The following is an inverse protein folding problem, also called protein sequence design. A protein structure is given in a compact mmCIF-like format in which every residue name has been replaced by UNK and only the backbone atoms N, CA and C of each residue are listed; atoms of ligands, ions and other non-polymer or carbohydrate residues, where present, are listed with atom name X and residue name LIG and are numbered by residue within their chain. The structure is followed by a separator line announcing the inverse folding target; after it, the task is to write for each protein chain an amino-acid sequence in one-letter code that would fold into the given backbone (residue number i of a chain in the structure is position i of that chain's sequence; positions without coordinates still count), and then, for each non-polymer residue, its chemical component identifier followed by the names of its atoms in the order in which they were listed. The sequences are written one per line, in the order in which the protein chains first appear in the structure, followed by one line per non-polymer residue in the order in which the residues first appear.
data_IF_444794113881
#
_entry.id   IF_444794113881
#
_cell.length_a   1.000
_cell.length_b   1.000
_cell.length_c   1.000
_cell.angle_alpha   90.00
_cell.angle_beta   90.00
_cell.angle_gamma   90.00
#
_symmetry.space_group_name_H-M   'P 1'
#
loop_
_entity.id
_entity.type
_entity.pdbx_description
1 polymer ?
#
# COMPACT_ATOMS: atom_id res chain seq x y z
N UNK A 1 -4.21 17.83 -5.18
CA UNK A 1 -4.64 16.22 -5.75
C UNK A 1 -3.75 15.42 -5.54
N UNK A 2 -3.94 14.33 -4.55
CA UNK A 2 -3.00 13.68 -4.11
C UNK A 2 -2.51 12.03 -5.84
N UNK A 3 -1.70 11.68 -6.05
CA UNK A 3 -1.36 10.59 -6.55
C UNK A 3 -1.68 9.38 -5.70
N UNK A 4 -3.18 9.14 -6.45
CA UNK A 4 -4.04 7.74 -5.91
C UNK A 4 -3.60 6.58 -6.68
N UNK A 5 -3.22 6.61 -7.66
CA UNK A 5 -2.82 5.28 -8.71
C UNK A 5 -1.20 5.30 -8.70
N UNK A 6 -0.65 3.67 -8.53
CA UNK A 6 0.79 4.18 -8.31
C UNK A 6 1.39 4.87 -7.90
N UNK A 7 1.23 5.01 -6.26
CA UNK A 7 2.42 5.94 -5.48
C UNK A 7 3.74 5.47 -5.88
N UNK A 8 4.48 6.35 -5.01
CA UNK A 8 5.89 6.51 -4.69
C UNK A 8 6.39 5.61 -3.51
N UNK A 9 7.21 5.96 -3.29
CA UNK A 9 7.90 4.85 -1.84
C UNK A 9 7.79 6.47 -1.00
N UNK A 10 7.82 7.40 -1.07
CA UNK A 10 8.01 8.50 0.12
C UNK A 10 7.49 8.42 1.32
N UNK A 11 6.44 8.29 1.50
CA UNK A 11 5.40 7.64 2.40
C UNK A 11 6.11 6.91 3.61
N UNK A 12 6.28 5.78 2.73
CA UNK A 12 7.31 4.32 3.53
C UNK A 12 8.50 5.06 4.15
N UNK A 13 9.34 5.70 3.29
CA UNK A 13 10.84 6.26 3.49
C UNK A 13 10.72 6.88 4.81
N UNK A 14 9.45 7.87 4.52
CA UNK A 14 8.98 8.61 6.23
C UNK A 14 9.17 7.74 6.96
N UNK A 15 8.31 6.92 7.05
CA UNK A 15 7.95 5.59 8.20
C UNK A 15 9.61 4.97 8.76
N UNK A 16 10.76 4.69 7.76
CA UNK A 16 11.46 4.13 8.02
C UNK A 16 12.60 5.25 8.36
N UNK A 17 12.37 6.65 8.59
CA UNK A 17 13.10 7.91 9.24
C UNK A 17 13.07 7.63 10.65
N UNK A 18 11.65 7.16 11.05
CA UNK A 18 11.07 7.72 12.41
C UNK A 18 12.05 7.20 13.30
N UNK A 19 12.86 7.54 14.70
CA UNK A 19 13.83 7.09 15.83
C UNK A 19 13.28 6.08 16.66
N UNK A 20 11.93 5.50 16.13
CA UNK A 20 11.62 4.09 16.70
C UNK A 20 10.42 3.74 15.74
N UNK A 21 11.14 2.84 14.97
CA UNK A 21 10.55 1.80 13.57
C UNK A 21 10.85 0.33 14.17
N UNK A 22 9.71 0.09 14.06
CA UNK A 22 9.65 -1.08 14.40
C UNK A 22 9.88 -2.14 12.60
N UNK A 23 10.44 -3.16 12.13
CA UNK A 23 10.19 -3.91 11.48
C UNK A 23 9.02 -5.07 11.10
N UNK A 24 7.88 -4.26 10.19
CA UNK A 24 6.68 -5.33 10.02
C UNK A 24 7.00 -5.81 8.82
N UNK A 25 8.11 -5.70 8.28
CA UNK A 25 7.68 -5.88 6.70
C UNK A 25 7.55 -7.55 6.11
N UNK A 26 7.47 -8.52 7.09
CA UNK A 26 6.99 -9.91 7.43
C UNK A 26 5.19 -9.98 7.21
N UNK A 27 4.93 -8.98 7.77
CA UNK A 27 3.43 -9.17 6.67
C UNK A 27 3.36 -9.35 5.18
N UNK A 28 4.28 -8.48 4.53
CA UNK A 28 4.47 -8.88 3.25
C UNK A 28 4.15 -10.39 2.75
N UNK A 29 5.23 -11.36 3.44
CA UNK A 29 5.33 -12.51 3.20
C UNK A 29 4.35 -13.45 3.15
N UNK A 30 3.33 -13.00 4.23
CA UNK A 30 2.01 -13.62 4.83
C UNK A 30 1.29 -13.33 3.62
N UNK A 31 1.00 -12.00 2.87
CA UNK A 31 0.35 -11.46 2.00
C UNK A 31 0.43 -12.05 0.55
N UNK A 32 1.98 -12.30 -0.05
CA UNK A 32 2.26 -13.29 -0.73
C UNK A 32 2.25 -14.26 -1.18
N UNK A 33 1.83 -15.27 0.03
CA UNK A 33 1.07 -16.16 0.06
C UNK A 33 -0.24 -16.15 -0.73
N UNK A 34 -0.82 -15.29 -0.96
CA UNK A 34 -2.34 -15.49 -1.19
C UNK A 34 -2.86 -14.53 -2.49
N UNK A 35 -1.56 -13.74 -2.82
CA UNK A 35 -1.73 -13.22 -4.31
C UNK A 35 -2.50 -13.67 -5.53
N UNK A 36 -1.35 -15.01 -5.67
CA UNK A 36 -2.02 -15.65 -7.32
C UNK A 36 -3.15 -16.78 -6.65
N UNK A 37 -4.13 -16.73 -5.41
CA UNK A 37 -5.00 -17.81 -4.98
C UNK A 37 -6.21 -17.12 -5.12
N UNK A 38 -7.42 -17.83 -4.52
CA UNK A 38 -8.79 -17.40 -4.90
C UNK A 38 -8.86 -16.69 -3.29
N UNK A 39 -7.94 -16.68 -2.49
CA UNK A 39 -8.45 -16.64 -0.76
C UNK A 39 -7.65 -14.80 -1.02
N UNK A 40 -7.22 -14.26 -2.04
CA UNK A 40 -6.52 -13.12 -2.26
C UNK A 40 -7.03 -11.88 -1.49
N UNK A 41 -8.33 -11.78 -1.28
CA UNK A 41 -9.01 -10.75 -0.46
C UNK A 41 -8.84 -10.87 0.89
N UNK A 42 -8.24 -9.72 1.04
CA UNK A 42 -7.54 -9.88 2.63
C UNK A 42 -8.06 -8.47 3.46
N UNK A 43 -8.18 -8.73 4.65
CA UNK A 43 -8.66 -7.16 5.33
C UNK A 43 -7.42 -7.61 6.59
N UNK A 44 -7.20 -6.67 7.07
CA UNK A 44 -6.27 -6.39 8.28
C UNK A 44 -6.78 -5.31 8.65
N UNK A 45 -7.41 -5.85 9.99
CA UNK A 45 -7.93 -4.95 11.18
C UNK A 45 -6.94 -4.80 12.37
N UNK A 46 -6.55 -3.63 12.38
CA UNK A 46 -5.79 -3.27 13.40
C UNK A 46 -6.91 -2.66 14.77
N UNK A 47 -6.16 -2.25 16.09
CA UNK A 47 -6.19 -1.21 16.81
C UNK A 47 -6.09 -0.06 16.76
N UNK A 48 -6.35 0.74 17.47
CA UNK A 48 -6.62 2.42 17.13
C UNK A 48 -4.75 2.99 17.68
N UNK A 49 -4.08 3.48 16.89
CA UNK A 49 -2.59 3.69 17.16
C UNK A 49 -1.65 2.29 16.77
N UNK A 50 -2.26 1.67 16.43
CA UNK A 50 -1.22 0.00 15.50
C UNK A 50 -0.44 0.28 14.31
N UNK A 51 -0.46 1.55 13.89
CA UNK A 51 0.46 1.54 12.29
C UNK A 51 -0.12 0.92 11.46
N UNK A 52 -1.43 1.59 11.52
CA UNK A 52 -2.55 0.98 9.77
C UNK A 52 -1.52 1.38 8.92
N UNK A 53 -1.78 2.96 8.77
CA UNK A 53 -1.17 3.71 7.89
C UNK A 53 0.12 3.52 7.70
N UNK A 54 1.02 3.22 8.41
CA UNK A 54 2.39 2.57 8.24
C UNK A 54 2.68 1.53 7.38
N UNK A 55 1.39 0.59 8.12
CA UNK A 55 1.27 -0.81 7.24
C UNK A 55 0.99 -0.57 5.44
N UNK A 56 -0.20 0.44 5.91
CA UNK A 56 -0.58 1.06 4.21
C UNK A 56 0.37 1.51 3.02
N UNK A 57 1.52 2.35 3.57
CA UNK A 57 2.38 2.91 3.09
C UNK A 57 3.75 1.06 2.94
N UNK A 58 3.77 0.54 3.70
CA UNK A 58 5.15 -0.28 3.57
C UNK A 58 4.12 -1.50 2.17
N UNK A 59 2.76 -1.50 2.41
CA UNK A 59 2.31 -2.31 1.23
C UNK A 59 2.09 -1.85 0.03
N UNK A 60 2.23 -0.52 -0.17
CA UNK A 60 2.11 0.63 -1.33
C UNK A 60 3.28 0.77 -2.19
N UNK A 61 4.50 1.06 -0.95
CA UNK A 61 5.50 1.27 -1.80
C UNK A 61 6.58 -0.45 -2.03
N UNK A 62 5.66 -1.14 -1.59
CA UNK A 62 6.68 -2.62 -1.76
C UNK A 62 5.57 -2.99 -3.04
N UNK A 63 4.52 -3.07 -3.35
CA UNK A 63 3.72 -4.05 -4.68
C UNK A 63 3.86 -2.80 -6.02
N UNK A 64 3.62 -1.26 -5.38
CA UNK A 64 3.27 -0.19 -6.71
C UNK A 64 4.78 -0.36 -7.38
N UNK A 65 3.96 -0.75 -9.22
CA UNK A 65 4.88 -0.49 -9.96
C UNK A 65 5.53 0.93 -10.29
N UNK A 66 5.14 1.86 -9.67
CA UNK A 66 5.21 3.06 -10.11
C UNK A 66 6.75 3.50 -9.07
N UNK A 67 7.67 2.85 -8.20
CA UNK A 67 8.83 3.21 -7.73
C UNK A 67 9.30 1.88 -7.96
N UNK A 68 10.78 2.39 -7.70
CA UNK A 68 11.92 1.14 -7.07
C UNK A 68 12.46 1.50 -5.69
N UNK A 69 11.79 0.33 -5.15
CA UNK A 69 11.54 0.08 -3.86
C UNK A 69 13.17 -0.97 -3.40
N UNK A 70 13.71 -1.18 -3.87
CA UNK A 70 14.48 -2.49 -3.62
C UNK A 70 15.79 -2.57 -2.82
N UNK A 71 15.65 -1.27 -2.68
CA UNK A 71 17.24 -0.73 -2.00
C UNK A 71 16.51 -0.62 -0.34
N UNK A 72 15.48 -0.24 -0.36
CA UNK A 72 14.57 0.27 0.85
C UNK A 72 14.10 -0.98 1.37
N UNK A 73 13.59 -1.87 0.75
CA UNK A 73 13.23 -3.30 1.55
C UNK A 73 14.86 -4.15 2.01
N UNK A 74 15.76 -3.93 1.03
CA UNK A 74 17.07 -4.76 1.08
C UNK A 74 17.60 -4.78 2.14
N UNK A 75 17.26 -4.01 3.28
CA UNK A 75 17.68 -3.98 4.55
C UNK A 75 16.36 -4.40 5.97
N UNK A 76 15.49 -4.86 5.58
CA UNK A 76 14.42 -5.27 6.01
C UNK A 76 13.98 -6.70 5.96
N UNK A 77 13.36 -7.65 7.39
CA UNK A 77 13.36 -9.13 7.59
C UNK A 77 12.75 -9.52 6.03
N UNK A 78 11.61 -8.92 4.75
CA UNK A 78 11.13 -9.29 4.02
C UNK A 78 12.41 -9.75 3.03
N UNK A 79 13.37 -9.26 3.14
CA UNK A 79 14.52 -9.45 1.96
C UNK A 79 15.41 -10.66 2.13
N UNK A 80 14.77 -11.47 3.22
CA UNK A 80 15.73 -12.92 3.48
C UNK A 80 14.25 -13.54 2.79
N UNK A 81 13.12 -13.83 2.65
CA UNK A 81 12.27 -14.46 1.85
C UNK A 81 12.12 -14.58 0.69
N UNK A 82 11.95 -15.97 0.32
CA UNK A 82 11.87 -16.64 -1.03
C UNK A 82 11.00 -15.80 -2.13
N UNK A 83 9.74 -15.20 -1.24
CA UNK A 83 8.90 -14.61 -2.29
C UNK A 83 9.12 -13.00 -2.46
N UNK A 84 10.59 -12.75 -2.17
CA UNK A 84 10.56 -10.80 -1.91
C UNK A 84 10.75 -10.16 -3.29
N UNK A 85 11.17 -10.60 -3.90
CA UNK A 85 11.71 -10.16 -5.55
C UNK A 85 11.05 -10.94 -6.29
N UNK A 86 9.73 -11.82 -6.30
CA UNK A 86 8.53 -12.19 -6.79
C UNK A 86 7.63 -10.78 -6.80
N UNK A 87 7.28 -10.04 -6.02
CA UNK A 87 6.06 -9.11 -6.03
C UNK A 87 6.73 -8.12 -5.56
N UNK A 88 8.02 -7.69 -5.72
CA UNK A 88 8.31 -6.43 -5.82
C UNK A 88 7.98 -5.83 -6.75
N UNK A 89 7.50 -4.35 -6.84
CA UNK A 89 7.16 -3.47 -7.66
C UNK A 89 6.11 -3.79 -8.54
N UNK A 90 5.66 -5.17 -8.57
CA UNK A 90 5.31 -5.29 -9.84
C UNK A 90 3.26 -5.14 -10.31
N UNK A 91 3.12 -4.44 -9.38
CA UNK A 91 1.57 -4.09 -9.72
C UNK A 91 1.29 -2.71 -9.21
N UNK A 92 -0.06 -2.85 -10.36
CA UNK A 92 -0.64 -1.16 -10.20
C UNK A 92 -1.46 -1.26 -8.83
N UNK A 93 -0.75 -0.56 -7.79
CA UNK A 93 -1.55 -0.23 -6.45
C UNK A 93 -2.53 1.01 -6.48
N UNK A 94 -4.09 1.21 -6.14
CA UNK A 94 -4.53 2.15 -5.59
C UNK A 94 -4.88 1.94 -4.15
N UNK A 95 -3.95 3.37 -3.57
CA UNK A 95 -4.04 3.97 -2.59
C UNK A 95 -4.98 4.78 -1.71
N UNK A 96 -5.93 4.55 -1.40
CA UNK A 96 -6.87 5.51 -1.17
C UNK A 96 -7.27 5.75 0.88
N UNK A 97 -6.79 7.09 1.02
CA UNK A 97 -7.52 7.09 2.85
C UNK A 97 -8.99 7.59 2.54
N UNK A 98 -9.92 7.26 3.01
CA UNK A 98 -11.24 7.17 3.36
C UNK A 98 -12.02 8.43 3.93
N UNK A 99 -10.52 8.34 5.07
CA UNK A 99 -10.61 9.79 5.84
C UNK A 99 -10.45 11.06 4.85
N UNK A 100 -9.46 11.10 4.49
CA UNK A 100 -9.44 12.51 3.38
C UNK A 100 -10.39 12.60 2.48
N UNK A 101 -11.25 11.49 1.84
CA UNK A 101 -12.26 11.40 1.23
C UNK A 101 -13.65 11.97 1.44
N UNK A 102 -14.11 11.52 3.12
CA UNK A 102 -14.48 12.24 3.64
C UNK A 102 -14.64 13.23 4.42
N UNK A 103 -13.15 13.71 4.45
CA UNK A 103 -13.05 14.98 4.70
C UNK A 103 -13.76 16.03 3.28
N UNK A 104 -13.94 15.63 2.63
CA UNK A 104 -14.14 16.40 1.32
C UNK A 104 -15.25 16.17 0.46
N UNK A 105 -16.08 14.88 0.61
CA UNK A 105 -17.07 14.91 0.20
C UNK A 105 -18.56 15.27 1.25
N UNK A 106 -19.39 16.16 0.47
CA UNK A 106 -21.02 16.49 1.41
C UNK A 106 -21.52 15.37 2.10
N UNK A 107 -21.61 14.04 1.26
CA UNK A 107 -22.75 12.77 1.52
C UNK A 107 -21.78 11.75 0.96
N UNK A 108 -22.27 10.42 1.32
CA UNK A 108 -22.09 9.37 1.04
C UNK A 108 -21.95 8.94 -0.72
N UNK A 109 -23.00 9.74 -1.19
CA UNK A 109 -22.91 9.57 -3.03
C UNK A 109 -21.55 10.11 -3.71
N UNK A 110 -21.47 10.90 -3.22
CA UNK A 110 -20.06 12.09 -3.60
C UNK A 110 -18.89 11.69 -3.20
N UNK A 111 -18.45 10.54 -2.30
CA UNK A 111 -18.10 9.84 -1.99
C UNK A 111 -17.47 8.61 -2.76
N UNK A 112 -18.68 7.61 -2.90
CA UNK A 112 -18.52 6.76 -4.31
C UNK A 112 -18.31 6.89 -5.24
N UNK A 113 -18.74 8.55 -5.91
CA UNK A 113 -18.22 8.93 -7.29
C UNK A 113 -16.81 9.65 -7.53
N UNK A 114 -16.35 10.01 -6.28
CA UNK A 114 -14.65 10.20 -6.18
C UNK A 114 -13.87 8.59 -6.31
N UNK A 115 -14.66 7.88 -5.50
CA UNK A 115 -13.98 7.01 -5.35
C UNK A 115 -13.92 5.44 -6.99
N UNK A 116 -14.85 5.89 -7.16
CA UNK A 116 -15.13 5.33 -8.84
C UNK A 116 -14.58 5.57 -10.05
N UNK A 117 -14.09 7.42 -10.10
CA UNK A 117 -13.54 8.18 -10.28
C UNK A 117 -11.65 7.89 -10.52
N UNK A 118 -11.55 7.87 -9.32
CA UNK A 118 -10.13 6.78 -9.00
C UNK A 118 -9.69 5.35 -9.49
N UNK A 119 -10.78 4.65 -9.54
CA UNK A 119 -10.42 3.57 -9.74
C UNK A 119 -10.46 3.41 -11.55
N UNK A 120 -11.36 4.67 -12.25
CA UNK A 120 -11.36 4.58 -13.30
C UNK A 120 -10.08 4.95 -14.04
N UNK A 121 -9.56 6.13 -13.39
CA UNK A 121 -8.10 6.90 -14.07
C UNK A 121 -7.00 5.38 -13.89
N UNK A 122 -7.19 4.41 -12.61
CA UNK A 122 -6.08 3.90 -12.88
C UNK A 122 -6.36 2.38 -13.79
N UNK A 123 -7.19 2.73 -14.52
CA UNK A 123 -7.57 1.57 -15.43
C UNK A 123 -6.95 2.04 -16.83
N UNK A 124 -6.93 3.32 -17.09
CA UNK A 124 -6.59 4.21 -18.48
C UNK A 124 -4.89 4.33 -18.09
N UNK A 125 -4.54 4.16 -17.15
CA UNK A 125 -2.92 3.88 -16.76
C UNK A 125 -2.60 2.78 -17.02
N UNK A 126 -3.25 2.08 -17.09
CA UNK A 126 -2.85 0.13 -16.74
C UNK A 126 -1.29 -0.41 -18.25
#
# INVERSE_FOLDING_TARGET
MGIYVNPDNANFQQCLQQDIYVDKSMIIECINKYIDTEDRFINISMPLRFDKSMTANMLTAYYSRGCDSREMFSNLKIAKSASFEKHLNKYNVIHINMVNFLSESKDMNELIDFVSDTADKGQELS
#
